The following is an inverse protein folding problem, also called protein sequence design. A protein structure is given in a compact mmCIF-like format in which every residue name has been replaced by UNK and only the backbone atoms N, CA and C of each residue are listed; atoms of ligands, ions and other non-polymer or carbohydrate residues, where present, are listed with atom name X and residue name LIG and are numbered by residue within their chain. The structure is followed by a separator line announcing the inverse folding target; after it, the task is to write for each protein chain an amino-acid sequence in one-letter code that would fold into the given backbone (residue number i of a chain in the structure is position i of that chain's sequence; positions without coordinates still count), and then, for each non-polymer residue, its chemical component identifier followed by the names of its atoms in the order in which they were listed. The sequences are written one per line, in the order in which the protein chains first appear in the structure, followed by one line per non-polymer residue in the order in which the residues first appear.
data_IF_816515397759
#
_entry.id   IF_816515397759
#
_cell.length_a   1.000
_cell.length_b   1.000
_cell.length_c   1.000
_cell.angle_alpha   90.00
_cell.angle_beta   90.00
_cell.angle_gamma   90.00
#
_symmetry.space_group_name_H-M   'P 1'
#
loop_
_entity.id
_entity.type
_entity.pdbx_description
1 polymer ?
#
# COMPACT_ATOMS: atom_id res chain seq x y z
N UNK A 1 10.04 12.05 -15.72
CA UNK A 1 11.07 13.26 -16.34
C UNK A 1 10.54 14.64 -15.95
N UNK A 2 8.84 14.71 -16.02
CA UNK A 2 8.39 16.10 -15.95
C UNK A 2 7.55 16.39 -14.50
N UNK A 3 8.22 15.82 -13.60
CA UNK A 3 7.48 15.22 -12.43
C UNK A 3 5.92 15.18 -12.18
N UNK A 4 5.78 14.51 -13.17
CA UNK A 4 4.27 13.80 -12.57
C UNK A 4 4.29 13.08 -12.40
N UNK A 5 3.18 12.33 -10.88
CA UNK A 5 3.35 12.04 -9.94
C UNK A 5 2.37 10.53 -10.74
N UNK A 6 3.01 9.41 -11.24
CA UNK A 6 2.76 8.19 -12.12
C UNK A 6 2.34 7.07 -10.94
N UNK A 7 0.93 6.21 -11.06
CA UNK A 7 0.72 4.73 -10.06
C UNK A 7 1.22 3.89 -10.82
N UNK A 8 2.81 3.18 -10.51
CA UNK A 8 3.42 2.05 -10.63
C UNK A 8 3.97 1.29 -9.49
N UNK A 9 3.70 -0.17 -9.66
CA UNK A 9 4.48 -0.98 -8.30
C UNK A 9 6.03 -1.06 -8.56
N UNK A 10 6.41 -1.47 -10.53
CA UNK A 10 7.62 -1.19 -10.65
C UNK A 10 8.70 0.07 -10.90
N UNK A 11 9.68 0.01 -10.95
CA UNK A 11 10.32 0.94 -11.80
C UNK A 11 10.38 1.23 -13.19
N UNK A 12 10.13 -0.29 -13.81
CA UNK A 12 10.50 0.01 -15.09
C UNK A 12 9.03 -1.01 -15.88
N UNK A 13 8.69 -0.34 -16.87
CA UNK A 13 7.31 -1.08 -17.63
C UNK A 13 7.48 -2.13 -17.97
N UNK A 14 8.62 -3.00 -17.93
CA UNK A 14 8.71 -4.73 -18.87
C UNK A 14 7.94 -5.28 -18.96
N UNK A 15 7.37 -5.52 -17.67
CA UNK A 15 6.91 -6.33 -17.18
C UNK A 15 5.21 -6.54 -17.39
N UNK A 16 4.45 -5.05 -17.26
CA UNK A 16 3.35 -4.85 -17.56
C UNK A 16 3.21 -4.69 -19.63
N UNK A 17 3.95 -4.20 -19.61
CA UNK A 17 3.87 -3.27 -21.16
C UNK A 17 4.88 -4.42 -22.56
N UNK A 18 5.77 -5.20 -21.93
CA UNK A 18 6.83 -5.39 -22.84
C UNK A 18 8.18 -4.20 -22.82
N UNK A 19 7.71 -3.28 -22.72
CA UNK A 19 8.72 -1.71 -22.73
C UNK A 19 9.63 -1.44 -22.19
N UNK A 20 11.11 -2.03 -22.47
CA UNK A 20 12.21 -1.38 -21.61
C UNK A 20 12.23 -0.24 -20.93
N UNK A 21 11.21 0.57 -20.46
CA UNK A 21 11.54 2.03 -19.74
C UNK A 21 11.31 2.05 -18.33
N UNK A 22 12.58 3.02 -17.82
CA UNK A 22 12.37 3.37 -16.38
C UNK A 22 11.37 4.52 -16.49
N UNK A 23 10.92 4.52 -15.16
CA UNK A 23 9.85 5.66 -14.41
C UNK A 23 9.95 7.41 -15.29
N UNK A 24 11.54 7.60 -14.72
CA UNK A 24 12.25 8.72 -15.04
C UNK A 24 12.81 8.84 -16.04
N UNK A 25 12.47 7.88 -17.23
CA UNK A 25 13.68 8.36 -18.52
C UNK A 25 12.16 8.44 -19.59
N UNK A 26 11.15 8.82 -19.22
CA UNK A 26 9.68 9.49 -19.81
C UNK A 26 8.85 10.33 -19.20
N UNK A 27 8.74 11.30 -20.16
CA UNK A 27 7.40 12.18 -19.48
C UNK A 27 5.88 11.43 -19.43
N UNK A 28 4.79 12.00 -18.68
CA UNK A 28 3.47 10.78 -18.27
C UNK A 28 2.88 10.91 -19.47
N UNK A 29 3.08 12.15 -20.41
CA UNK A 29 1.89 11.77 -21.87
C UNK A 29 2.95 10.75 -22.32
N UNK A 30 3.86 10.45 -22.43
CA UNK A 30 4.52 9.20 -23.27
C UNK A 30 4.10 7.99 -22.39
N UNK A 31 4.08 7.82 -21.34
CA UNK A 31 4.18 6.76 -20.64
C UNK A 31 2.63 6.49 -20.61
N UNK A 32 1.44 7.49 -20.76
CA UNK A 32 0.35 7.51 -20.53
C UNK A 32 -0.06 6.89 -22.07
N UNK A 33 0.58 6.70 -23.34
CA UNK A 33 0.44 5.78 -24.45
C UNK A 33 0.44 4.37 -24.26
N UNK A 34 1.42 3.88 -23.28
CA UNK A 34 1.62 2.53 -22.99
C UNK A 34 -0.02 1.30 -22.78
N UNK A 35 -0.38 0.53 -22.89
CA UNK A 35 -1.48 -0.35 -22.44
C UNK A 35 -0.50 -1.09 -21.33
N UNK A 36 -1.43 -1.16 -20.20
CA UNK A 36 -0.81 -1.87 -19.19
C UNK A 36 -1.83 -2.84 -18.94
N UNK A 37 -2.99 -2.86 -19.41
CA UNK A 37 -3.98 -3.71 -18.64
C UNK A 37 -4.04 -5.24 -19.49
N UNK A 38 -4.03 -5.36 -20.78
CA UNK A 38 -3.84 -6.45 -21.92
C UNK A 38 -2.78 -7.76 -21.00
N UNK A 39 -1.99 -7.39 -20.44
CA UNK A 39 -1.06 -8.70 -19.86
C UNK A 39 -1.60 -9.23 -18.76
N UNK A 40 -2.41 -8.97 -18.22
CA UNK A 40 -3.62 -9.26 -17.16
C UNK A 40 -4.21 -10.26 -17.52
N UNK A 41 -5.38 -9.32 -18.46
CA UNK A 41 -6.40 -9.91 -18.90
C UNK A 41 -6.97 -9.20 -20.00
N UNK A 42 -7.82 -9.55 -21.47
CA UNK A 42 -8.09 -9.05 -22.06
C UNK A 42 -9.22 -8.16 -22.06
N UNK A 43 -9.73 -8.25 -20.80
CA UNK A 43 -10.76 -7.90 -20.04
C UNK A 43 -10.43 -6.21 -20.15
N UNK A 44 -9.14 -6.08 -19.29
CA UNK A 44 -8.67 -4.83 -19.48
C UNK A 44 -7.09 -4.13 -20.39
N UNK A 45 -7.68 -4.88 -21.65
CA UNK A 45 -7.12 -4.15 -22.55
C UNK A 45 -7.60 -2.40 -22.83
N UNK A 46 -6.82 -2.10 -23.57
CA UNK A 46 -6.57 -0.39 -23.49
C UNK A 46 -6.61 0.32 -22.15
N UNK A 47 -6.44 -0.33 -21.21
CA UNK A 47 -6.03 0.48 -19.72
C UNK A 47 -4.45 0.99 -19.63
N UNK A 48 -4.86 2.24 -19.51
CA UNK A 48 -3.97 3.21 -19.82
C UNK A 48 -3.00 3.38 -17.91
N UNK A 49 -1.79 3.78 -17.90
CA UNK A 49 -1.10 4.12 -16.45
C UNK A 49 -1.70 5.14 -15.92
N UNK A 50 -2.34 5.10 -14.76
CA UNK A 50 -3.15 6.35 -13.88
C UNK A 50 -1.51 6.93 -13.09
N UNK A 51 -2.01 8.58 -13.51
CA UNK A 51 -1.59 9.51 -12.21
C UNK A 51 -1.77 9.28 -11.18
N UNK A 52 -1.30 9.72 -10.15
CA UNK A 52 -1.98 10.15 -9.02
C UNK A 52 -3.35 10.68 -8.81
N UNK A 53 -2.86 11.87 -9.36
CA UNK A 53 -4.27 12.95 -9.47
C UNK A 53 -5.22 12.26 -9.90
N UNK A 54 -5.11 11.23 -10.84
CA UNK A 54 -6.24 10.83 -11.58
C UNK A 54 -6.78 9.68 -9.94
N UNK A 55 -6.23 8.99 -9.72
CA UNK A 55 -6.50 8.19 -8.42
C UNK A 55 -6.96 8.92 -7.38
N UNK A 56 -6.64 9.89 -7.00
CA UNK A 56 -7.30 10.62 -6.00
C UNK A 56 -8.91 11.30 -6.32
N UNK A 57 -8.80 11.75 -7.36
CA UNK A 57 -10.38 11.82 -8.18
C UNK A 57 -10.94 10.81 -7.61
N UNK A 58 -10.32 9.50 -8.18
CA UNK A 58 -11.49 8.23 -8.73
C UNK A 58 -12.09 7.92 -6.94
N UNK A 59 -10.85 7.92 -5.58
CA UNK A 59 -11.09 7.30 -4.74
C UNK A 59 -12.28 8.81 -3.48
N UNK A 60 -11.65 9.82 -3.65
CA UNK A 60 -11.95 10.99 -2.91
C UNK A 60 -13.10 10.51 -2.27
N UNK A 61 -13.62 10.54 -1.10
CA UNK A 61 -14.77 10.11 -0.31
C UNK A 61 -15.22 8.55 -1.05
N UNK A 62 -14.85 7.82 -0.65
CA UNK A 62 -15.32 6.58 -1.57
C UNK A 62 -14.62 5.00 -0.42
N UNK A 63 -13.10 5.65 -0.48
CA UNK A 63 -12.25 4.47 0.23
C UNK A 63 -11.08 5.02 0.31
N UNK A 64 -11.01 4.63 1.86
CA UNK A 64 -9.16 5.20 1.78
C UNK A 64 -7.67 4.85 0.86
N UNK A 65 -6.56 5.22 0.88
CA UNK A 65 -5.57 5.04 -0.26
C UNK A 65 -4.59 4.97 0.55
N UNK A 66 -3.99 3.82 0.93
CA UNK A 66 -2.66 3.47 1.06
C UNK A 66 -1.27 3.66 0.24
N UNK A 67 -0.83 4.87 0.16
CA UNK A 67 0.14 5.13 -0.98
C UNK A 67 1.14 4.72 -0.89
N UNK A 68 1.70 3.69 -1.46
CA UNK A 68 3.43 3.26 -1.48
C UNK A 68 4.46 4.05 -1.73
N UNK A 69 5.25 5.28 -1.25
CA UNK A 69 5.97 5.86 -1.93
C UNK A 69 7.33 5.01 -1.63
N UNK A 70 7.65 4.93 -2.90
CA UNK A 70 9.14 4.09 -3.48
C UNK A 70 9.94 5.55 -3.90
N UNK A 71 11.30 4.58 -3.63
CA UNK A 71 12.36 5.62 -3.25
C UNK A 71 13.43 4.85 -4.43
N UNK A 72 13.97 5.65 -5.71
CA UNK A 72 14.62 5.02 -6.48
C UNK A 72 15.79 6.09 -6.61
N UNK A 73 15.97 6.86 -5.62
CA UNK A 73 17.18 7.91 -6.16
C UNK A 73 16.91 8.76 -7.19
N UNK A 74 16.00 8.99 -8.03
CA UNK A 74 15.54 9.51 -8.95
C UNK A 74 14.77 11.17 -8.78
N UNK A 75 14.27 10.84 -7.68
CA UNK A 75 12.80 11.61 -7.48
C UNK A 75 13.62 12.96 -6.82
N UNK A 76 13.11 14.04 -7.51
CA UNK A 76 13.04 15.38 -6.47
C UNK A 76 11.63 15.98 -6.19
N UNK A 77 11.72 15.96 -4.58
CA UNK A 77 10.68 16.40 -4.17
C UNK A 77 9.43 15.42 -3.77
N UNK A 78 9.02 14.45 -3.95
CA UNK A 78 8.55 13.51 -4.15
C UNK A 78 7.35 13.80 -2.97
N UNK A 79 7.77 13.44 -1.86
CA UNK A 79 7.02 13.79 -0.92
C UNK A 79 6.17 15.07 -0.55
N UNK A 80 6.95 16.05 -0.98
CA UNK A 80 6.05 17.28 -1.13
C UNK A 80 5.14 17.41 -1.99
N UNK A 81 5.89 16.88 -3.34
CA UNK A 81 4.72 16.49 -4.22
C UNK A 81 3.13 15.93 -4.16
N UNK A 82 3.61 14.67 -3.54
CA UNK A 82 2.21 13.95 -3.23
C UNK A 82 1.51 14.61 -2.02
N UNK A 83 2.18 15.52 -1.15
CA UNK A 83 1.88 15.77 0.01
C UNK A 83 0.53 17.53 -0.67
N UNK A 84 1.01 18.06 -1.41
CA UNK A 84 0.60 18.97 -2.37
C UNK A 84 -0.53 18.65 -3.47
N UNK A 85 -0.56 17.52 -4.00
CA UNK A 85 -1.93 16.72 -4.40
C UNK A 85 -2.86 16.42 -3.12
N UNK A 86 -2.34 15.94 -2.22
CA UNK A 86 -3.10 15.71 -1.44
C UNK A 86 -4.00 16.79 -0.24
N UNK A 87 -3.08 17.54 -0.12
CA UNK A 87 -3.89 18.63 0.13
C UNK A 87 -5.25 19.38 -1.13
N UNK A 88 -4.59 19.53 -2.40
CA UNK A 88 -5.38 20.14 -3.51
C UNK A 88 -6.76 18.95 -3.45
N UNK A 89 -6.28 17.89 -3.10
CA UNK A 89 -7.92 17.34 -3.33
C UNK A 89 -8.76 16.98 -1.87
N UNK A 90 -8.36 17.94 -0.55
CA UNK A 90 -8.56 17.68 0.44
C UNK A 90 -8.46 15.86 1.06
N UNK A 91 -7.77 15.27 0.83
CA UNK A 91 -7.78 13.81 0.91
C UNK A 91 -6.10 13.44 2.01
N UNK A 92 -5.63 14.10 3.03
CA UNK A 92 -4.96 13.92 4.18
C UNK A 92 -5.35 12.83 4.78
N UNK A 93 -6.70 13.42 5.26
CA UNK A 93 -6.91 12.52 6.26
C UNK A 93 -7.65 11.08 5.79
N UNK A 94 -7.84 10.89 4.75
CA UNK A 94 -8.54 9.44 3.36
C UNK A 94 -7.17 9.26 3.07
N UNK A 95 -6.23 9.33 3.42
CA UNK A 95 -4.89 8.61 2.79
C UNK A 95 -3.61 8.36 4.07
N UNK A 96 -2.95 7.12 3.71
CA UNK A 96 -2.03 6.45 4.31
C UNK A 96 -0.91 6.49 3.38
N UNK A 97 0.12 6.83 4.14
CA UNK A 97 1.28 6.99 3.63
C UNK A 97 2.63 5.65 3.71
N UNK A 98 2.58 4.96 3.10
CA UNK A 98 3.31 4.01 3.11
C UNK A 98 4.65 4.13 2.35
N UNK A 99 6.13 3.47 3.32
CA UNK A 99 7.20 3.29 2.39
C UNK A 99 8.24 2.13 3.04
N UNK A 100 8.61 1.46 2.47
CA UNK A 100 10.22 0.96 2.92
C UNK A 100 11.34 1.61 3.35
N UNK A 101 11.07 2.70 3.25
CA UNK A 101 12.18 3.91 3.45
C UNK A 101 11.76 4.64 4.77
N UNK A 102 12.84 4.71 5.76
CA UNK A 102 12.15 5.02 7.31
C UNK A 102 12.58 6.83 6.98
N UNK A 103 13.47 7.16 5.90
CA UNK A 103 13.38 8.64 6.01
C UNK A 103 12.06 9.53 5.17
N UNK A 104 11.59 8.60 4.18
CA UNK A 104 10.38 8.86 3.15
C UNK A 104 9.29 9.44 4.75
N UNK A 105 8.82 8.34 5.37
CA UNK A 105 8.15 8.52 6.60
C UNK A 105 8.39 9.65 7.67
N UNK A 106 9.89 9.60 8.04
CA UNK A 106 10.35 10.89 8.71
C UNK A 106 9.58 12.19 7.93
N UNK A 107 10.48 12.34 7.09
CA UNK A 107 10.01 13.49 6.00
C UNK A 107 8.74 13.85 5.97
N UNK A 108 8.03 12.81 5.31
CA UNK A 108 5.91 13.22 5.62
C UNK A 108 5.62 13.59 6.86
N UNK A 109 6.19 13.01 7.76
CA UNK A 109 5.65 13.40 9.45
C UNK A 109 6.40 14.77 9.90
N UNK A 110 7.23 15.37 8.96
CA UNK A 110 8.10 16.69 9.32
C UNK A 110 7.07 17.85 8.32
N UNK A 111 6.83 17.22 7.57
CA UNK A 111 6.05 18.56 6.13
C UNK A 111 4.33 18.29 6.66
N UNK A 112 3.83 16.89 7.18
CA UNK A 112 2.44 17.05 7.85
C UNK A 112 2.53 15.89 9.02
N UNK A 113 2.65 17.03 10.14
CA UNK A 113 2.44 15.70 11.22
C UNK A 113 1.29 14.99 11.37
N UNK A 114 0.39 15.33 11.21
CA UNK A 114 -1.29 14.62 11.19
C UNK A 114 -1.55 13.61 10.26
N UNK A 115 -0.52 13.76 9.12
CA UNK A 115 -0.36 12.57 7.77
C UNK A 115 -0.48 10.85 8.40
N UNK A 116 -1.19 9.92 8.55
CA UNK A 116 -1.11 8.52 8.79
C UNK A 116 0.15 7.49 7.96
N UNK A 117 0.82 7.18 8.64
CA UNK A 117 1.57 6.72 7.82
C UNK A 117 2.05 4.76 8.18
N UNK A 118 2.33 4.60 7.21
CA UNK A 118 2.84 2.97 7.24
C UNK A 118 4.28 2.66 7.22
N UNK A 119 4.57 1.79 7.65
CA UNK A 119 6.06 1.40 7.65
C UNK A 119 6.10 0.19 7.10
N UNK A 120 6.55 -0.37 5.51
CA UNK A 120 6.34 -1.41 4.86
C UNK A 120 8.09 -2.14 5.05
N UNK A 121 7.38 -3.19 5.61
CA UNK A 121 8.90 -4.21 5.68
C UNK A 121 8.97 -5.75 5.52
N UNK A 122 9.66 -6.43 5.16
CA UNK A 122 9.74 -7.62 4.70
C UNK A 122 9.37 -8.33 6.36
N UNK A 123 10.56 -7.89 7.04
CA UNK A 123 10.82 -8.46 8.55
C UNK A 123 11.18 -6.93 9.42
N UNK A 124 11.05 -7.06 10.87
CA UNK A 124 11.29 -6.19 11.80
C UNK A 124 11.91 -6.68 12.84
N UNK A 125 13.17 -5.71 12.95
CA UNK A 125 13.39 -5.92 14.65
C UNK A 125 12.98 -5.16 15.55
N UNK A 126 12.80 -5.30 16.99
CA UNK A 126 12.37 -5.20 18.18
C UNK A 126 12.10 -4.08 18.53
N UNK A 127 13.24 -3.08 18.12
CA UNK A 127 13.58 -1.84 18.05
C UNK A 127 13.15 -0.59 16.92
N UNK A 128 12.36 -1.55 16.01
CA UNK A 128 11.27 -0.52 15.18
C UNK A 128 10.19 -0.70 15.07
N UNK A 129 9.72 -1.03 16.16
CA UNK A 129 8.25 -1.33 16.92
C UNK A 129 7.58 -0.02 17.39
N UNK A 130 8.49 0.92 18.05
CA UNK A 130 8.39 2.05 18.89
C UNK A 130 8.56 3.44 17.79
N UNK A 131 8.94 2.89 16.43
CA UNK A 131 9.17 4.71 15.49
C UNK A 131 8.58 5.50 15.31
N UNK A 132 8.59 6.59 15.70
CA UNK A 132 7.63 7.81 16.12
C UNK A 132 6.97 8.20 15.19
N UNK A 133 7.48 7.88 13.86
CA UNK A 133 7.30 8.25 12.33
C UNK A 133 6.26 7.12 11.71
N UNK A 134 5.59 6.13 12.52
CA UNK A 134 5.27 5.16 11.69
C UNK A 134 3.74 5.02 12.56
N UNK A 135 2.79 5.14 12.42
CA UNK A 135 1.82 5.10 13.15
C UNK A 135 1.40 3.51 12.76
N UNK A 136 1.45 2.91 12.27
CA UNK A 136 1.18 1.22 11.60
C UNK A 136 2.08 0.93 10.78
N UNK A 137 2.40 -0.47 10.69
CA UNK A 137 2.94 -1.59 9.86
C UNK A 137 2.41 -2.48 8.78
N UNK A 138 3.33 -2.29 8.01
CA UNK A 138 2.58 -3.81 6.76
C UNK A 138 3.82 -4.59 6.54
N UNK A 139 3.78 -5.89 6.68
CA UNK A 139 5.01 -6.76 6.68
C UNK A 139 4.49 -7.98 6.10
N UNK A 140 5.49 -8.44 5.80
CA UNK A 140 5.57 -9.62 5.01
C UNK A 140 4.69 -10.84 5.91
N UNK A 141 3.66 -11.36 5.26
CA UNK A 141 2.81 -11.99 6.26
C UNK A 141 3.64 -13.57 6.19
N UNK A 142 4.62 -14.02 5.77
CA UNK A 142 4.96 -15.35 5.89
C UNK A 142 6.34 -15.24 7.63
N UNK A 143 6.49 -14.07 7.46
CA UNK A 143 7.86 -13.42 8.92
C UNK A 143 6.78 -12.30 9.82
N UNK A 144 5.23 -12.66 9.54
CA UNK A 144 4.46 -12.38 10.91
C UNK A 144 4.48 -13.45 12.33
N UNK A 145 4.74 -13.06 12.93
CA UNK A 145 4.31 -14.10 14.39
C UNK A 145 3.31 -13.17 15.25
N UNK A 146 2.78 -13.99 16.69
CA UNK A 146 2.08 -13.50 17.31
C UNK A 146 2.54 -12.33 18.07
N UNK A 147 3.93 -12.90 18.95
CA UNK A 147 4.35 -12.21 19.68
C UNK A 147 4.90 -10.73 18.85
N UNK A 148 5.05 -10.53 17.81
CA UNK A 148 5.89 -9.15 17.00
C UNK A 148 3.70 -8.68 17.12
N UNK A 149 3.16 -9.17 16.65
CA UNK A 149 2.05 -8.35 16.60
C UNK A 149 1.51 -7.61 17.87
N UNK A 150 1.51 -8.19 19.29
CA UNK A 150 1.62 -7.78 20.05
C UNK A 150 2.18 -7.44 20.63
N UNK A 151 3.29 -7.11 20.14
CA UNK A 151 4.40 -6.22 20.52
C UNK A 151 4.28 -4.67 20.00
N UNK A 152 3.74 -4.77 19.07
CA UNK A 152 3.61 -3.77 18.16
C UNK A 152 1.85 -2.92 18.64
N UNK A 153 1.14 -3.77 18.99
CA UNK A 153 -0.47 -3.77 19.67
C UNK A 153 -0.13 -2.63 20.79
N UNK A 154 0.90 -3.38 21.88
CA UNK A 154 0.89 -2.50 22.73
C UNK A 154 1.83 -1.26 23.10
N UNK A 155 2.66 -0.83 21.83
CA UNK A 155 2.86 0.46 21.23
C UNK A 155 1.65 1.06 21.07
N UNK A 156 0.81 0.70 20.46
CA UNK A 156 -0.65 1.44 20.23
C UNK A 156 -0.60 1.63 18.85
N UNK A 157 0.19 1.13 18.08
CA UNK A 157 -0.08 0.70 16.42
C UNK A 157 -0.47 -0.48 15.83
N UNK A 158 -1.16 -0.17 14.50
CA UNK A 158 -1.99 -1.37 14.04
C UNK A 158 -1.05 -2.30 12.73
N UNK A 159 -1.26 -3.35 12.83
CA UNK A 159 -0.23 -4.51 11.76
C UNK A 159 -1.19 -4.60 10.53
N UNK A 160 -0.70 -4.77 9.26
CA UNK A 160 -1.31 -5.31 7.97
C UNK A 160 -0.50 -5.73 7.87
N UNK A 161 -0.97 -7.30 7.27
CA UNK A 161 -0.25 -8.47 6.20
C UNK A 161 0.00 -8.84 5.16
N UNK A 162 0.88 -8.81 4.28
CA UNK A 162 0.87 -8.67 2.60
C UNK A 162 1.81 -10.05 2.46
N UNK A 163 1.50 -10.33 1.00
CA UNK A 163 0.76 -10.33 0.12
C UNK A 163 -0.22 -11.83 0.29
N UNK A 164 -1.77 -11.58 0.97
CA UNK A 164 -2.30 -12.94 1.16
C UNK A 164 -3.33 -13.65 0.26
N UNK A 165 -2.63 -14.24 -1.30
CA UNK A 165 -3.92 -14.29 -2.30
C UNK A 165 -4.42 -15.56 -2.31
N UNK A 166 -4.49 -16.76 -0.89
CA UNK A 166 -4.66 -18.18 -0.30
C UNK A 166 -5.79 -17.70 0.77
N UNK A 167 -6.74 -18.41 0.94
CA UNK A 167 -7.49 -18.53 2.28
C UNK A 167 -6.44 -19.52 3.67
N UNK A 168 -5.04 -19.62 3.14
CA UNK A 168 -4.42 -20.19 4.07
C UNK A 168 -3.34 -19.05 4.25
N UNK A 169 -3.06 -18.51 3.80
CA UNK A 169 -2.21 -17.28 3.77
C UNK A 169 -3.00 -16.43 4.14
N UNK A 170 -4.03 -15.82 4.53
CA UNK A 170 -5.53 -15.12 4.93
C UNK A 170 -5.27 -15.24 6.22
N UNK A 171 -5.79 -16.88 6.61
CA UNK A 171 -5.73 -17.58 8.10
C UNK A 171 -4.54 -17.39 8.95
N UNK A 172 -3.57 -17.46 8.25
CA UNK A 172 -1.64 -17.13 8.98
C UNK A 172 -2.03 -15.84 9.53
N UNK A 173 -2.03 -14.63 8.89
CA UNK A 173 -2.57 -13.39 8.96
C UNK A 173 -3.34 -12.78 10.16
N UNK A 174 -4.68 -13.54 10.12
CA UNK A 174 -5.68 -13.32 10.77
C UNK A 174 -5.50 -13.99 12.26
N UNK A 175 -4.39 -14.85 12.19
CA UNK A 175 -4.68 -15.68 13.37
C UNK A 175 -3.35 -15.51 14.32
N UNK A 176 -2.25 -14.28 13.29
CA UNK A 176 -1.41 -13.71 14.22
C UNK A 176 -1.67 -12.63 15.11
N UNK A 177 -3.00 -12.03 14.61
CA UNK A 177 -4.12 -11.07 15.26
C UNK A 177 -3.67 -9.85 14.47
N UNK A 178 -3.41 -9.67 12.98
CA UNK A 178 -3.53 -8.68 12.39
C UNK A 178 -4.52 -7.44 12.31
N UNK A 179 -4.08 -6.58 12.27
CA UNK A 179 -5.64 -5.54 12.00
C UNK A 179 -6.18 -5.44 10.48
N UNK A 180 -5.15 -5.81 9.59
CA UNK A 180 -5.42 -6.29 7.94
C UNK A 180 -4.83 -6.95 7.53
N UNK A 181 -5.09 -7.30 5.83
CA UNK A 181 -4.73 -7.91 4.96
C UNK A 181 -4.83 -7.84 4.24
N UNK A 182 -3.53 -7.33 3.17
CA UNK A 182 -3.18 -6.98 1.76
C UNK A 182 -3.15 -8.28 0.79
N UNK A 183 -4.07 -8.32 -0.12
CA UNK A 183 -4.40 -9.01 -0.86
C UNK A 183 -4.42 -8.15 -2.51
N UNK A 184 -4.01 -8.93 -3.49
CA UNK A 184 -4.55 -8.68 -4.87
C UNK A 184 -6.05 -8.95 -5.27
N UNK A 185 -6.47 -10.13 -4.60
CA UNK A 185 -8.09 -10.69 -4.46
C UNK A 185 -8.68 -10.33 -3.62
N UNK A 186 -9.39 -9.22 -3.52
CA UNK A 186 -10.46 -8.87 -2.41
C UNK A 186 -11.53 -9.53 -2.60
N UNK A 187 -12.22 -10.24 -3.51
CA UNK A 187 -13.27 -10.75 -3.32
C UNK A 187 -13.20 -12.04 -2.36
N UNK A 188 -11.68 -12.80 -2.61
CA UNK A 188 -11.63 -13.84 -1.80
C UNK A 188 -11.43 -13.59 -0.49
N UNK A 189 -10.53 -12.64 0.02
CA UNK A 189 -10.58 -11.94 0.92
C UNK A 189 -12.18 -11.69 1.58
N UNK A 190 -13.09 -11.07 1.14
CA UNK A 190 -14.41 -11.19 1.96
C UNK A 190 -15.35 -12.30 1.57
N UNK A 191 -15.30 -13.05 0.79
CA UNK A 191 -15.94 -14.49 1.25
C UNK A 191 -15.34 -14.94 2.46
N UNK A 192 -14.03 -15.16 2.52
CA UNK A 192 -13.12 -15.38 3.79
C UNK A 192 -13.47 -15.15 5.10
N UNK A 193 -13.31 -13.74 4.90
CA UNK A 193 -13.88 -12.99 6.06
C UNK A 193 -15.41 -13.41 6.85
N UNK A 194 -16.82 -13.50 6.12
CA UNK A 194 -17.62 -14.47 6.15
C UNK A 194 -17.68 -15.25 6.35
N UNK A 195 -16.61 -16.72 5.66
CA UNK A 195 -17.06 -17.67 6.42
C UNK A 195 -16.21 -17.80 8.11
N UNK A 196 -15.17 -17.47 8.30
CA UNK A 196 -14.87 -17.08 9.64
C UNK A 196 -15.84 -16.77 10.11
N UNK A 197 -16.89 -15.56 10.23
CA UNK A 197 -17.21 -14.76 10.87
C UNK A 197 -19.04 -15.93 11.56
N UNK A 198 -18.79 -16.55 10.52
CA UNK A 198 -19.70 -17.68 10.29
C UNK A 198 -19.12 -18.90 11.12
N UNK A 199 -18.01 -19.28 11.67
CA UNK A 199 -17.60 -20.55 12.68
C UNK A 199 -17.25 -19.78 13.55
N UNK A 200 -17.07 -18.72 13.83
CA UNK A 200 -16.69 -18.05 15.34
C UNK A 200 -18.46 -17.89 15.87
N UNK A 201 -19.42 -17.58 15.02
CA UNK A 201 -21.11 -18.18 15.38
C UNK A 201 -21.34 -19.07 15.86
N UNK A 202 -21.05 -20.15 15.16
CA UNK A 202 -21.30 -21.83 15.34
C UNK A 202 -20.89 -22.05 16.59
N UNK A 203 -19.32 -21.72 17.12
CA UNK A 203 -18.55 -22.27 17.74
C UNK A 203 -19.02 -21.40 19.43
N UNK A 204 -19.66 -20.25 19.40
CA UNK A 204 -20.20 -19.65 20.75
C UNK A 204 -21.54 -20.28 20.90
N UNK A 205 -22.22 -20.80 19.84
CA UNK A 205 -23.23 -21.42 20.97
C UNK A 205 -23.02 -23.05 21.38
N UNK A 206 -22.08 -23.78 21.22
CA UNK A 206 -22.03 -24.67 21.93
C UNK A 206 -20.61 -24.37 23.11
#
# INVERSE_FOLDING_TARGET
ADGTLIVMHDSNFKRTTGEDICVWDAEADALKTLEVGSGFSAAYRGEQIPTLEEMLACARGRITLMIELKYTGQEDALEESVLTLLQDYDMVDECIIGSMNKGILQKMKELEPGISTVFIAHDLEEEDYELDYADSYSIEGRNLTVDMVDAIHYCGKSVYGWTANTSGAMLRIVNCGADGVITDDVRLLQTFLREQACRKAFASVY
#
